data_IF_337049241356
#
_entry.id   IF_337049241356
#
_cell.length_a   1.000
_cell.length_b   1.000
_cell.length_c   1.000
_cell.angle_alpha   90.00
_cell.angle_beta   90.00
_cell.angle_gamma   90.00
#
_symmetry.space_group_name_H-M   'P 1'
#
loop_
_entity.id
_entity.type
_entity.pdbx_description
1 polymer ?
#
# COMPACT_ATOMS: atom_id res chain seq x y z
N UNK A 1 25.29 -44.43 10.09
CA UNK A 1 24.07 -43.17 10.59
C UNK A 1 22.88 -43.89 10.03
N UNK A 2 22.39 -43.54 11.16
CA UNK A 2 20.91 -44.49 10.44
C UNK A 2 19.76 -43.26 9.97
N UNK A 3 19.34 -43.42 9.02
CA UNK A 3 18.31 -42.40 8.39
C UNK A 3 17.09 -41.40 9.81
N UNK A 4 17.04 -42.16 10.66
CA UNK A 4 16.14 -41.64 11.88
C UNK A 4 17.03 -40.22 12.59
N UNK A 5 18.31 -40.40 12.54
CA UNK A 5 18.75 -39.00 12.89
C UNK A 5 19.37 -38.24 12.00
N UNK A 6 18.79 -38.37 10.81
CA UNK A 6 18.93 -37.09 9.92
C UNK A 6 17.29 -36.31 9.81
N UNK A 7 16.33 -36.89 10.46
CA UNK A 7 14.86 -36.57 10.45
C UNK A 7 14.86 -35.58 11.35
N UNK A 8 15.55 -36.14 12.79
CA UNK A 8 15.54 -35.09 13.72
C UNK A 8 15.88 -33.50 14.23
N UNK A 9 16.64 -33.25 12.76
CA UNK A 9 17.42 -31.86 13.20
C UNK A 9 17.18 -30.86 12.47
N UNK A 10 15.98 -31.17 11.78
CA UNK A 10 15.08 -29.95 10.85
C UNK A 10 13.34 -29.26 11.55
N UNK A 11 13.61 -28.63 12.12
CA UNK A 11 11.72 -28.30 12.22
C UNK A 11 11.67 -26.49 13.21
N UNK A 12 12.84 -26.48 14.43
CA UNK A 12 11.90 -25.18 15.28
C UNK A 12 12.19 -23.85 14.85
N UNK A 13 12.75 -23.45 13.56
CA UNK A 13 12.65 -22.51 13.26
C UNK A 13 11.54 -21.63 12.04
N UNK A 14 11.16 -22.90 11.81
CA UNK A 14 10.22 -22.33 10.53
C UNK A 14 8.39 -21.88 11.44
N UNK A 15 8.75 -22.89 12.47
CA UNK A 15 7.16 -22.33 13.06
C UNK A 15 7.09 -21.40 13.30
N UNK A 16 8.14 -20.57 14.01
CA UNK A 16 8.06 -18.88 14.92
C UNK A 16 7.98 -18.21 13.74
N UNK A 17 8.66 -18.12 12.22
CA UNK A 17 8.36 -17.77 11.24
C UNK A 17 6.87 -17.69 11.03
N UNK A 18 6.48 -18.68 10.94
CA UNK A 18 4.56 -18.86 10.05
C UNK A 18 3.73 -18.56 11.25
N UNK A 19 3.98 -18.77 11.98
CA UNK A 19 3.08 -17.92 13.52
C UNK A 19 3.41 -16.50 13.23
N UNK A 20 4.27 -15.74 13.35
CA UNK A 20 4.65 -14.69 13.20
C UNK A 20 3.99 -13.93 12.17
N UNK A 21 4.19 -14.37 10.90
CA UNK A 21 3.21 -13.39 9.69
C UNK A 21 1.76 -13.92 9.90
N UNK A 22 1.68 -15.20 10.28
CA UNK A 22 -0.39 -15.31 10.61
C UNK A 22 -0.80 -14.20 11.69
N UNK A 23 0.08 -13.89 12.77
CA UNK A 23 -0.64 -13.04 13.79
C UNK A 23 -0.66 -11.28 13.22
N UNK A 24 0.57 -11.28 12.26
CA UNK A 24 0.71 -9.88 11.64
C UNK A 24 -0.05 -9.31 10.53
N UNK A 25 -0.28 -10.68 9.46
CA UNK A 25 -1.40 -10.60 8.74
C UNK A 25 -2.86 -10.10 8.69
N UNK A 26 -3.19 -10.61 10.06
CA UNK A 26 -4.48 -9.82 10.75
C UNK A 26 -4.80 -8.52 10.58
N UNK A 27 -3.90 -7.88 10.89
CA UNK A 27 -3.42 -6.31 11.21
C UNK A 27 -4.45 -5.41 9.80
N UNK A 28 -3.98 -5.92 8.54
CA UNK A 28 -4.21 -5.25 7.15
C UNK A 28 -5.42 -6.16 6.78
N UNK A 29 -5.41 -7.35 7.00
CA UNK A 29 -7.31 -8.07 6.98
C UNK A 29 -8.30 -7.14 7.55
N UNK A 30 -7.96 -7.40 9.13
CA UNK A 30 -8.87 -6.45 10.01
C UNK A 30 -9.42 -5.53 10.04
N UNK A 31 -8.29 -4.39 9.27
CA UNK A 31 -8.76 -3.15 8.72
C UNK A 31 -9.43 -3.02 7.81
N UNK A 32 -8.94 -4.08 6.41
CA UNK A 32 -9.80 -4.10 5.16
C UNK A 32 -11.44 -4.48 5.76
N UNK A 33 -11.39 -5.69 6.68
CA UNK A 33 -12.46 -5.91 7.14
C UNK A 33 -13.58 -4.80 7.88
N UNK A 34 -12.70 -3.79 8.63
CA UNK A 34 -13.63 -2.65 8.84
C UNK A 34 -13.76 -1.77 8.19
N UNK A 35 -13.21 -1.72 6.93
CA UNK A 35 -14.07 -0.82 5.15
C UNK A 35 -14.96 -1.75 5.15
N UNK A 36 -15.22 -2.56 4.82
CA UNK A 36 -16.33 -3.73 4.61
C UNK A 36 -17.73 -2.94 5.94
N UNK A 37 -17.52 -3.04 7.16
CA UNK A 37 -18.32 -3.05 8.20
C UNK A 37 -18.50 -1.48 7.83
N UNK A 38 -18.19 -0.71 7.21
CA UNK A 38 -18.02 1.14 7.23
C UNK A 38 -18.97 1.15 6.05
N UNK A 39 -18.70 0.39 4.78
CA UNK A 39 -19.43 -0.02 3.68
C UNK A 39 -21.35 -0.17 4.30
N UNK A 40 -21.14 -0.73 4.89
CA UNK A 40 -22.87 -1.19 5.69
C UNK A 40 -23.36 0.10 6.54
N UNK A 41 -22.70 0.20 6.98
CA UNK A 41 -23.18 1.35 8.25
C UNK A 41 -23.12 3.04 8.04
N UNK A 42 -22.29 3.48 7.06
CA UNK A 42 -22.03 4.17 6.47
C UNK A 42 -23.33 5.56 6.03
N UNK A 43 -24.47 5.34 6.59
CA UNK A 43 -25.52 6.17 6.41
C UNK A 43 -25.95 7.01 7.88
N UNK A 44 -24.75 5.98 8.47
CA UNK A 44 -25.24 6.62 10.41
C UNK A 44 -24.03 6.37 10.96
N UNK A 45 -23.10 7.22 10.11
CA UNK A 45 -21.90 7.68 10.03
C UNK A 45 -21.37 8.79 9.49
N UNK A 46 -21.37 10.43 10.11
CA UNK A 46 -20.93 11.51 9.35
C UNK A 46 -19.50 11.57 8.23
N UNK A 47 -18.63 11.43 9.19
CA UNK A 47 -17.52 11.46 8.22
C UNK A 47 -16.77 9.77 7.74
N UNK A 48 -17.77 8.84 7.56
CA UNK A 48 -17.37 7.96 6.90
C UNK A 48 -16.07 7.37 6.25
N UNK A 49 -16.44 8.68 4.95
CA UNK A 49 -15.51 8.88 3.98
C UNK A 49 -13.78 8.57 3.85
N UNK A 50 -13.93 9.66 5.28
CA UNK A 50 -12.48 9.88 5.83
C UNK A 50 -12.18 8.77 6.72
N UNK A 51 -12.71 8.20 7.28
CA UNK A 51 -12.61 6.72 8.05
C UNK A 51 -12.30 5.42 7.48
N UNK A 52 -13.19 5.26 6.15
CA UNK A 52 -12.75 4.46 4.92
C UNK A 52 -11.71 4.72 4.24
N UNK A 53 -11.01 6.03 3.71
CA UNK A 53 -9.55 6.49 3.78
C UNK A 53 -8.48 6.15 4.57
N UNK A 54 -8.84 6.32 5.80
CA UNK A 54 -7.58 6.32 7.06
C UNK A 54 -7.65 4.93 7.27
N UNK A 55 -8.58 3.55 7.11
CA UNK A 55 -8.57 2.23 7.60
C UNK A 55 -7.60 1.59 6.35
N UNK A 56 -7.87 2.07 5.01
CA UNK A 56 -7.39 1.49 4.06
C UNK A 56 -6.06 1.69 4.14
N UNK A 57 -5.74 3.36 4.05
CA UNK A 57 -4.32 3.86 4.27
C UNK A 57 -3.13 3.62 5.25
N UNK A 58 -3.90 4.49 6.79
CA UNK A 58 -2.73 3.62 7.96
C UNK A 58 -2.97 2.50 8.36
N UNK A 59 -4.43 2.25 8.67
CA UNK A 59 -4.89 1.05 9.01
C UNK A 59 -4.09 -0.49 7.52
N UNK A 60 -4.57 -0.46 6.76
CA UNK A 60 -4.29 -2.30 6.00
C UNK A 60 -3.00 -1.51 5.37
N UNK A 61 -2.90 -0.38 4.37
CA UNK A 61 -1.48 -0.65 3.58
C UNK A 61 -0.83 0.04 4.53
N UNK A 62 -0.60 0.60 5.73
CA UNK A 62 0.94 1.06 6.17
C UNK A 62 1.06 -0.21 7.50
N UNK A 63 -0.08 -1.06 8.04
CA UNK A 63 0.46 -2.23 8.32
C UNK A 63 1.24 -3.27 7.54
N UNK A 64 0.72 -4.14 6.38
CA UNK A 64 1.35 -4.12 4.96
C UNK A 64 2.91 -3.64 4.77
N UNK A 65 2.77 -2.17 5.08
CA UNK A 65 4.55 -1.88 4.44
C UNK A 65 5.36 -2.14 5.13
N UNK A 66 4.96 -2.09 6.43
CA UNK A 66 6.08 -1.73 7.44
C UNK A 66 6.01 -3.62 8.14
N UNK A 67 5.13 -4.41 7.99
CA UNK A 67 5.91 -5.92 7.62
C UNK A 67 6.39 -6.39 6.36
N UNK A 68 6.06 -6.10 5.42
CA UNK A 68 6.70 -6.54 4.16
C UNK A 68 7.71 -5.91 3.85
N UNK A 69 7.80 -4.82 4.16
CA UNK A 69 9.21 -3.72 3.55
C UNK A 69 10.66 -4.28 4.57
N UNK A 70 10.28 -4.47 5.80
CA UNK A 70 10.98 -5.36 6.62
C UNK A 70 11.37 -6.82 5.71
N UNK A 71 10.30 -7.93 5.97
CA UNK A 71 10.52 -8.93 5.15
C UNK A 71 11.28 -8.78 3.70
N UNK A 72 10.96 -7.97 2.62
CA UNK A 72 12.18 -7.78 2.00
C UNK A 72 13.21 -7.34 2.35
N UNK A 73 13.44 -6.20 2.99
CA UNK A 73 14.58 -5.73 3.32
C UNK A 73 15.69 -6.81 4.00
N UNK A 74 15.60 -7.65 4.74
CA UNK A 74 16.15 -8.67 5.04
C UNK A 74 16.56 -9.57 3.98
N UNK A 75 15.40 -9.65 2.84
CA UNK A 75 15.53 -10.61 2.39
C UNK A 75 16.62 -10.22 0.98
N UNK A 76 16.80 -9.02 0.12
CA UNK A 76 17.44 -8.36 -0.72
C UNK A 76 18.78 -7.66 -0.09
N UNK A 77 18.59 -7.59 1.13
CA UNK A 77 19.97 -7.26 2.00
C UNK A 77 20.58 -8.80 2.30
N UNK A 78 20.26 -9.39 2.08
CA UNK A 78 20.61 -10.97 2.95
C UNK A 78 21.19 -11.10 4.10
N UNK A 79 20.27 -10.60 4.74
CA UNK A 79 20.39 -9.87 6.17
C UNK A 79 19.82 -11.21 6.99
N UNK A 80 20.24 -11.78 8.08
CA UNK A 80 19.97 -12.88 8.98
C UNK A 80 18.34 -12.41 9.53
N UNK A 81 17.32 -13.16 10.25
CA UNK A 81 16.55 -12.50 10.38
C UNK A 81 16.86 -12.01 11.86
N UNK A 82 16.05 -11.30 12.70
CA UNK A 82 16.74 -11.43 14.11
C UNK A 82 16.15 -12.32 15.16
N UNK A 83 16.82 -12.97 15.72
CA UNK A 83 16.68 -13.95 17.16
C UNK A 83 14.95 -13.51 17.83
N UNK A 84 14.87 -12.15 18.01
CA UNK A 84 13.24 -11.81 18.55
C UNK A 84 12.98 -10.51 17.63
N UNK A 85 11.48 -11.00 17.99
CA UNK A 85 11.08 -9.93 16.73
C UNK A 85 10.30 -8.89 17.84
N UNK A 86 10.91 -9.06 18.97
CA UNK A 86 10.24 -8.34 20.01
C UNK A 86 10.39 -6.45 19.18
N UNK A 87 11.10 -5.56 18.82
CA UNK A 87 11.54 -4.53 18.35
C UNK A 87 10.29 -4.43 17.20
N UNK A 88 10.11 -5.59 16.35
CA UNK A 88 8.97 -5.23 14.96
C UNK A 88 7.76 -5.29 16.18
N UNK A 89 7.54 -6.30 17.32
CA UNK A 89 5.88 -6.17 17.73
C UNK A 89 5.71 -5.46 18.12
N UNK A 90 6.98 -4.36 19.39
CA UNK A 90 6.30 -3.11 19.49
C UNK A 90 6.20 -2.20 18.70
N UNK A 91 7.27 -1.87 17.39
CA UNK A 91 6.80 -1.21 16.15
C UNK A 91 5.17 -1.06 16.13
N UNK A 92 4.78 -2.34 15.44
CA UNK A 92 3.25 -2.82 14.76
C UNK A 92 2.59 -2.57 15.95
N UNK A 93 2.76 -2.49 17.40
CA UNK A 93 1.74 -2.10 18.27
C UNK A 93 1.97 -0.24 18.82
N UNK A 94 2.88 0.23 18.74
CA UNK A 94 2.96 1.64 18.75
C UNK A 94 2.14 2.33 17.20
N UNK A 95 2.24 1.78 16.06
CA UNK A 95 1.22 1.98 14.82
C UNK A 95 -0.43 2.09 15.04
N UNK A 96 0.00 0.78 15.86
CA UNK A 96 -2.14 0.05 15.93
C UNK A 96 -2.17 1.27 16.92
N UNK A 97 -2.07 1.06 17.81
CA UNK A 97 -2.24 2.22 18.64
C UNK A 97 -2.81 3.64 18.46
N UNK A 98 -1.55 4.23 17.41
CA UNK A 98 -1.35 5.36 16.87
C UNK A 98 -2.83 5.44 15.79
N UNK A 99 -3.13 4.48 15.08
CA UNK A 99 -4.20 4.26 14.20
C UNK A 99 -5.49 4.61 14.62
N UNK A 100 -5.35 3.45 16.17
CA UNK A 100 -6.97 3.80 16.72
C UNK A 100 -7.09 4.73 17.23
N UNK A 101 -5.85 5.54 17.90
CA UNK A 101 -6.12 7.18 18.33
C UNK A 101 -7.04 8.11 17.26
N UNK A 102 -5.66 8.10 16.05
CA UNK A 102 -6.49 9.06 14.92
C UNK A 102 -7.72 8.59 14.22
N UNK A 103 -8.24 6.94 14.42
CA UNK A 103 -9.26 6.72 13.70
C UNK A 103 -10.81 7.37 14.92
N UNK A 104 -10.41 7.30 16.13
CA UNK A 104 -11.34 7.36 17.22
C UNK A 104 -11.57 9.09 17.07
N UNK A 105 -10.44 9.83 17.11
CA UNK A 105 -10.08 11.23 16.74
C UNK A 105 -11.49 11.44 16.00
N UNK A 106 -10.98 11.37 14.43
CA UNK A 106 -12.22 11.39 13.58
C UNK A 106 -13.66 11.30 13.17
N UNK A 107 -13.68 10.42 14.23
CA UNK A 107 -15.39 10.03 13.78
C UNK A 107 -15.77 10.47 15.42
N UNK A 108 -15.64 10.61 17.00
CA UNK A 108 -16.28 10.42 18.18
C UNK A 108 -15.25 11.05 19.36
N UNK A 109 -14.02 11.16 18.83
CA UNK A 109 -13.00 11.34 19.77
C UNK A 109 -12.73 12.80 20.03
N UNK A 110 -11.77 13.23 21.19
CA UNK A 110 -11.13 14.60 21.60
C UNK A 110 -10.02 15.04 20.48
N UNK A 111 -9.92 16.15 19.90
CA UNK A 111 -8.57 16.47 19.41
C UNK A 111 -7.20 15.96 19.76
N UNK A 112 -7.07 15.89 21.23
CA UNK A 112 -6.04 15.56 21.56
C UNK A 112 -5.33 14.02 21.40
N UNK A 113 -6.60 13.15 21.38
CA UNK A 113 -6.77 11.68 21.15
C UNK A 113 -5.98 11.63 19.95
N UNK A 114 -6.68 12.56 18.95
CA UNK A 114 -6.33 12.60 17.41
C UNK A 114 -4.68 12.87 17.19
N UNK A 115 -3.97 13.55 17.80
CA UNK A 115 -2.85 13.99 17.96
C UNK A 115 -1.78 13.25 18.86
N UNK A 116 -2.35 12.83 19.58
CA UNK A 116 -1.20 11.61 20.21
C UNK A 116 -1.03 9.79 19.73
N UNK A 117 -2.38 9.61 18.70
CA UNK A 117 -2.40 8.85 17.68
C UNK A 117 -1.76 9.54 16.40
N UNK A 118 -1.64 10.33 15.76
CA UNK A 118 -0.60 10.76 15.15
C UNK A 118 0.69 10.86 15.33
N UNK A 119 1.53 11.21 16.74
CA UNK A 119 2.89 10.89 17.12
C UNK A 119 3.02 9.79 17.35
N UNK A 120 2.17 8.70 17.58
CA UNK A 120 2.34 7.17 17.90
C UNK A 120 2.64 6.61 16.73
N UNK A 121 1.92 7.12 15.29
CA UNK A 121 2.15 6.44 14.00
C UNK A 121 3.38 7.24 13.51
N UNK A 122 3.72 8.65 13.83
CA UNK A 122 4.92 9.05 13.73
C UNK A 122 6.12 8.53 13.99
N UNK A 123 6.37 8.12 15.31
CA UNK A 123 6.92 7.32 16.49
C UNK A 123 7.57 5.57 15.67
N UNK A 124 6.61 5.27 15.26
CA UNK A 124 6.54 3.75 14.94
C UNK A 124 6.92 3.92 13.35
N UNK A 125 6.83 5.16 12.99
CA UNK A 125 7.81 5.22 11.25
C UNK A 125 9.08 5.81 11.66
N UNK A 126 9.28 6.39 12.45
CA UNK A 126 10.94 6.81 12.90
C UNK A 126 11.02 5.80 13.36
N UNK A 127 10.89 4.87 14.04
CA UNK A 127 11.94 3.13 14.66
C UNK A 127 12.01 3.15 13.56
N UNK A 128 10.82 2.24 12.18
CA UNK A 128 10.94 1.43 10.67
C UNK A 128 12.28 2.35 10.09
N UNK A 129 12.21 3.67 10.30
CA UNK A 129 13.08 4.46 8.86
C UNK A 129 14.64 4.20 9.52
N UNK A 130 14.57 4.27 11.00
CA UNK A 130 15.98 3.80 12.12
C UNK A 130 16.69 2.24 11.87
N UNK A 131 15.48 1.40 11.71
CA UNK A 131 16.09 0.21 11.77
C UNK A 131 16.54 0.06 10.40
N UNK A 132 15.37 0.36 8.79
CA UNK A 132 15.99 0.23 7.79
C UNK A 132 17.34 0.90 7.37
N UNK A 133 17.73 2.04 8.17
CA UNK A 133 18.66 2.61 7.77
C UNK A 133 19.98 1.76 8.29
N UNK A 134 19.82 1.25 9.69
CA UNK A 134 20.50 0.45 10.04
C UNK A 134 20.88 -0.64 9.70
N UNK A 135 20.16 -1.75 8.68
CA UNK A 135 20.05 -2.66 7.62
C UNK A 135 20.62 -2.42 6.41
N UNK A 136 20.74 -1.21 6.28
CA UNK A 136 21.61 -0.93 4.79
C UNK A 136 23.13 -0.30 4.83
N UNK A 137 23.19 0.03 6.29
CA UNK A 137 24.19 0.40 6.61
C UNK A 137 25.11 -0.50 7.08
N UNK A 138 24.69 -1.46 7.68
CA UNK A 138 25.39 -3.48 8.41
C UNK A 138 25.52 -4.04 7.17
N UNK A 139 24.78 -4.09 6.08
CA UNK A 139 24.60 -5.08 4.97
C UNK A 139 25.97 -5.05 4.09
N UNK A 140 26.39 -6.06 3.65
CA UNK A 140 27.21 -6.26 2.45
C UNK A 140 26.78 -5.61 1.36
N UNK A 141 27.50 -5.04 0.36
CA UNK A 141 26.80 -4.64 -0.74
C UNK A 141 26.06 -5.89 -1.79
N UNK A 142 24.76 -5.21 -1.51
CA UNK A 142 23.58 -6.01 -2.38
C UNK A 142 23.21 -5.27 -4.10
N UNK A 143 22.95 -6.09 -4.48
CA UNK A 143 22.49 -5.67 -5.86
C UNK A 143 20.90 -4.65 -5.85
N UNK A 144 20.14 -5.67 -5.10
CA UNK A 144 18.78 -4.86 -4.66
C UNK A 144 18.64 -3.79 -3.36
N UNK A 145 19.86 -3.23 -2.94
CA UNK A 145 20.14 -2.52 -1.91
C UNK A 145 18.69 -0.79 -2.85
N UNK A 146 19.32 -0.66 -3.95
CA UNK A 146 17.64 0.42 -3.92
C UNK A 146 16.35 0.32 -3.92
N UNK A 147 15.73 -1.04 -3.59
CA UNK A 147 14.46 -1.47 -2.95
C UNK A 147 14.17 -0.80 -1.44
N UNK A 148 15.80 -1.02 -0.55
CA UNK A 148 15.29 0.13 0.82
C UNK A 148 15.65 1.54 0.69
N UNK A 149 15.98 1.73 -0.23
CA UNK A 149 16.15 3.25 -0.50
C UNK A 149 15.18 3.45 -0.92
N UNK A 150 14.16 2.94 -1.74
CA UNK A 150 12.50 3.29 -1.93
C UNK A 150 11.87 3.51 -0.41
N UNK A 151 12.46 2.30 0.16
CA UNK A 151 11.47 2.60 2.06
C UNK A 151 12.09 3.45 2.43
N UNK A 152 13.38 4.43 2.32
CA UNK A 152 13.61 5.26 3.10
C UNK A 152 12.91 6.40 2.89
N UNK A 153 12.84 6.71 1.71
CA UNK A 153 12.19 7.83 0.90
C UNK A 153 10.64 7.48 0.90
N UNK A 154 10.05 6.65 1.26
CA UNK A 154 8.64 6.60 1.43
C UNK A 154 8.34 6.73 3.25
N UNK A 155 9.49 6.19 4.13
CA UNK A 155 8.86 6.70 5.45
C UNK A 155 9.46 8.03 5.66
N UNK A 156 9.89 8.95 5.10
CA UNK A 156 10.72 10.25 4.80
C UNK A 156 9.39 10.74 4.38
N UNK A 157 8.82 10.91 3.39
CA UNK A 157 7.51 11.23 2.98
C UNK A 157 6.45 11.40 3.78
N UNK A 158 6.32 9.70 4.40
CA UNK A 158 5.18 9.56 5.54
C UNK A 158 5.47 10.57 7.05
N UNK A 159 6.49 10.72 7.27
CA UNK A 159 7.00 11.66 8.21
C UNK A 159 6.51 13.30 8.07
N UNK A 160 6.90 13.64 7.13
CA UNK A 160 6.68 14.91 6.75
C UNK A 160 4.52 15.21 6.55
N UNK A 161 4.09 14.02 5.80
CA UNK A 161 3.00 14.06 5.73
C UNK A 161 2.03 13.73 6.98
N UNK A 162 2.64 13.19 7.96
CA UNK A 162 1.79 12.41 9.54
C UNK A 162 1.93 14.12 10.53
N UNK A 163 2.63 14.86 10.75
CA UNK A 163 2.39 15.93 11.17
C UNK A 163 0.86 17.43 10.67
N UNK A 164 1.32 17.51 9.21
CA UNK A 164 0.30 17.93 8.38
C UNK A 164 -1.00 17.55 9.00
N UNK A 165 -0.88 16.22 8.87
CA UNK A 165 -2.55 16.15 9.32
C UNK A 165 -3.25 15.75 10.67
N UNK A 166 -2.40 15.88 11.29
CA UNK A 166 -2.49 16.38 13.04
C UNK A 166 -2.79 17.63 13.06
N UNK A 167 -1.60 18.93 12.83
CA UNK A 167 -2.11 19.78 11.97
C UNK A 167 -3.87 20.60 11.45
N UNK A 168 -3.98 19.87 10.52
CA UNK A 168 -5.51 19.81 9.91
C UNK A 168 -7.14 19.47 11.45
N UNK A 169 -6.25 19.16 12.45
CA UNK A 169 -6.97 18.24 13.54
C UNK A 169 -7.58 20.18 14.00
N UNK A 170 -6.57 21.18 14.04
CA UNK A 170 -6.84 22.41 14.98
C UNK A 170 -7.08 23.07 13.49
N UNK A 171 -6.70 23.49 12.56
CA UNK A 171 -6.92 24.19 11.42
C UNK A 171 -8.06 24.08 10.81
N UNK A 172 -8.91 25.34 10.67
CA UNK A 172 -9.93 25.64 10.05
C UNK A 172 -10.05 26.52 9.20
N UNK A 173 -9.12 27.25 8.93
CA UNK A 173 -8.33 28.46 8.29
C UNK A 173 -9.02 27.90 6.23
N UNK A 174 -8.73 29.29 5.67
CA UNK A 174 -8.12 29.51 4.00
C UNK A 174 -6.75 28.37 4.28
N UNK A 175 -6.26 28.45 4.64
CA UNK A 175 -4.94 27.36 4.39
C UNK A 175 -5.14 25.98 4.09
N UNK A 176 -6.70 25.09 4.99
CA UNK A 176 -7.11 24.37 5.27
C UNK A 176 -6.59 23.01 3.87
N UNK A 177 -7.28 24.03 2.81
CA UNK A 177 -7.47 22.65 1.33
C UNK A 177 -6.40 22.53 1.08
N UNK A 178 -5.23 23.82 1.27
CA UNK A 178 -3.63 23.20 0.24
C UNK A 178 -3.29 22.01 1.31
N UNK A 179 -3.24 22.45 2.80
CA UNK A 179 -2.66 21.17 3.56
C UNK A 179 -3.40 19.74 3.36
N UNK A 180 -4.85 20.23 2.96
CA UNK A 180 -5.68 18.22 2.80
C UNK A 180 -4.72 18.07 1.64
N UNK A 181 -4.75 19.12 0.28
CA UNK A 181 -3.77 18.74 -1.15
C UNK A 181 -2.64 18.25 -0.58
N UNK A 182 -1.51 18.68 0.31
CA UNK A 182 -0.33 18.63 0.69
C UNK A 182 0.25 17.23 1.24
N UNK A 183 -0.94 16.92 2.35
CA UNK A 183 -1.25 15.75 3.04
C UNK A 183 -1.23 14.42 2.09
N UNK A 184 -2.23 15.05 1.41
CA UNK A 184 -3.22 13.60 0.28
C UNK A 184 -1.70 12.78 -0.84
N UNK A 185 -1.05 14.16 -1.19
CA UNK A 185 -0.17 13.92 -2.46
C UNK A 185 1.18 13.17 -1.47
N UNK A 186 1.79 13.54 -0.45
CA UNK A 186 2.67 13.36 -0.01
C UNK A 186 2.62 11.80 0.48
N UNK A 187 1.87 11.52 1.27
CA UNK A 187 1.27 10.27 1.81
C UNK A 187 1.39 9.06 0.64
N UNK A 188 0.24 9.35 -0.38
CA UNK A 188 -0.11 8.75 -1.27
C UNK A 188 1.35 8.82 -2.45
N UNK A 189 1.48 9.64 -3.26
CA UNK A 189 2.53 9.20 -3.86
C UNK A 189 3.83 8.88 -2.97
N UNK A 190 4.18 9.60 -1.51
CA UNK A 190 5.17 9.39 -1.47
C UNK A 190 5.50 8.33 -0.26
N UNK A 191 4.30 7.85 0.76
CA UNK A 191 4.71 6.83 1.13
C UNK A 191 4.27 5.35 0.40
N UNK A 192 2.91 5.01 -0.30
CA UNK A 192 2.56 3.82 -0.77
C UNK A 192 3.45 3.99 -2.29
N UNK A 193 2.78 4.82 -3.19
CA UNK A 193 3.40 4.70 -4.48
C UNK A 193 5.22 4.34 -4.79
N UNK A 194 5.67 4.92 -3.73
CA UNK A 194 7.05 4.93 -3.76
C UNK A 194 7.62 3.43 -2.97
N UNK A 195 6.81 3.07 -1.99
CA UNK A 195 6.89 1.49 -2.01
C UNK A 195 6.83 0.13 -2.68
N UNK A 196 5.66 0.65 -3.29
CA UNK A 196 4.97 0.20 -4.74
C UNK A 196 5.64 -0.52 -5.46
N UNK A 197 6.80 0.89 -6.11
CA UNK A 197 7.60 0.99 -6.90
C UNK A 197 9.24 0.31 -6.60
N UNK A 198 9.45 0.59 -5.61
CA UNK A 198 10.91 -0.32 -4.72
C UNK A 198 10.35 -1.70 -4.49
N UNK A 199 9.27 -2.33 -4.01
CA UNK A 199 8.81 -3.53 -4.21
C UNK A 199 8.33 -4.29 -5.61
N UNK A 200 7.99 -3.52 -6.08
CA UNK A 200 7.64 -4.07 -7.60
C UNK A 200 9.13 -4.68 -8.53
N UNK A 201 10.59 -4.13 -8.16
CA UNK A 201 11.46 -4.69 -8.47
C UNK A 201 11.70 -5.96 -8.94
N UNK A 202 11.49 -6.28 -7.29
CA UNK A 202 11.95 -7.89 -6.98
C UNK A 202 10.30 -8.62 -7.28
N UNK A 203 9.52 -7.76 -6.25
CA UNK A 203 8.20 -8.66 -6.66
C UNK A 203 7.43 -9.13 -7.65
N UNK A 204 7.60 -8.29 -8.48
CA UNK A 204 6.92 -8.28 -9.82
C UNK A 204 7.56 -9.70 -10.72
N UNK A 205 8.72 -9.97 -11.27
CA UNK A 205 9.52 -11.22 -11.75
C UNK A 205 9.11 -12.22 -11.13
N UNK A 206 8.76 -12.29 -9.60
CA UNK A 206 8.97 -13.63 -8.66
C UNK A 206 7.68 -13.73 -9.17
N UNK A 207 6.46 -12.88 -8.77
CA UNK A 207 4.73 -13.67 -8.70
C UNK A 207 4.52 -14.21 -10.48
N UNK A 208 5.12 -13.44 -11.03
CA UNK A 208 4.88 -13.65 -12.54
C UNK A 208 5.78 -15.35 -13.27
N UNK A 209 6.47 -15.49 -11.68
CA UNK A 209 7.74 -16.77 -11.93
C UNK A 209 8.44 -16.95 -13.46
N UNK A 210 8.64 -15.76 -13.42
CA UNK A 210 9.92 -15.58 -14.59
C UNK A 210 11.21 -14.61 -14.29
N UNK A 211 12.35 -14.90 -15.25
CA UNK A 211 13.19 -13.59 -15.10
C UNK A 211 13.25 -12.14 -14.72
N UNK A 212 13.71 -11.60 -14.28
CA UNK A 212 13.65 -10.00 -14.00
C UNK A 212 14.16 -9.61 -15.46
N UNK A 213 13.81 -8.95 -15.89
CA UNK A 213 14.91 -8.09 -17.11
C UNK A 213 15.71 -7.35 -16.33
N UNK A 214 16.84 -7.17 -17.04
CA UNK A 214 18.57 -7.16 -16.85
C UNK A 214 18.73 -5.36 -16.41
N UNK A 215 18.13 -4.52 -16.84
CA UNK A 215 17.83 -3.17 -16.49
C UNK A 215 17.05 -2.68 -15.51
N UNK A 216 15.93 -3.55 -14.92
CA UNK A 216 15.31 -3.43 -13.70
C UNK A 216 15.84 -2.60 -12.63
N UNK A 217 16.78 -2.98 -12.21
CA UNK A 217 17.70 -1.90 -11.43
C UNK A 217 18.17 -0.83 -11.80
N UNK A 218 18.59 -1.19 -12.90
CA UNK A 218 19.39 0.39 -13.22
C UNK A 218 17.98 1.38 -13.65
N UNK A 219 17.14 1.14 -13.79
CA UNK A 219 15.80 2.13 -14.40
C UNK A 219 15.23 2.11 -12.28
N UNK A 220 15.06 1.20 -12.04
CA UNK A 220 14.89 1.95 -10.05
C UNK A 220 15.86 2.74 -10.04
N UNK A 221 16.93 2.68 -10.49
CA UNK A 221 18.03 4.04 -9.52
C UNK A 221 17.70 5.54 -10.61
N UNK A 222 17.83 4.96 -11.49
CA UNK A 222 16.77 6.72 -12.25
C UNK A 222 15.71 6.98 -11.73
N UNK A 223 14.66 5.65 -11.55
CA UNK A 223 13.18 6.42 -11.37
C UNK A 223 13.29 7.16 -9.97
N UNK A 224 13.86 6.88 -9.11
CA UNK A 224 13.97 7.55 -7.67
C UNK A 224 14.17 8.65 -7.28
N UNK A 225 15.47 9.22 -7.96
CA UNK A 225 15.91 10.68 -8.22
C UNK A 225 14.64 11.40 -9.03
N UNK A 226 14.58 10.99 -10.09
CA UNK A 226 12.93 12.03 -10.67
C UNK A 226 11.49 11.67 -10.02
N UNK A 227 11.25 10.70 -9.02
CA UNK A 227 9.94 10.45 -8.14
C UNK A 227 10.06 11.65 -6.98
N UNK A 228 11.24 11.26 -6.44
CA UNK A 228 11.41 12.52 -5.58
C UNK A 228 11.40 13.98 -5.83
N UNK A 229 11.95 14.06 -7.06
CA UNK A 229 11.82 15.96 -7.43
C UNK A 229 10.54 15.92 -8.00
N UNK A 230 9.73 15.08 -8.78
CA UNK A 230 8.32 14.75 -9.04
C UNK A 230 7.25 15.17 -7.49
N UNK A 231 7.78 14.62 -6.51
CA UNK A 231 7.24 14.45 -5.24
C UNK A 231 7.33 15.70 -4.47
N UNK A 232 8.15 16.31 -4.08
CA UNK A 232 9.11 18.00 -4.16
C UNK A 232 7.74 18.70 -4.43
N UNK A 233 8.17 18.63 -6.04
CA UNK A 233 7.25 19.55 -7.25
C UNK A 233 5.95 19.29 -6.80
N UNK A 234 5.13 18.36 -6.36
CA UNK A 234 3.64 18.32 -5.59
C UNK A 234 3.39 18.91 -4.36
N UNK A 235 4.21 18.54 -3.85
CA UNK A 235 4.01 19.11 -2.08
C UNK A 235 4.49 20.59 -1.98
N UNK A 236 5.55 21.24 -2.73
CA UNK A 236 5.62 22.83 -2.72
C UNK A 236 4.42 23.24 -3.36
N UNK A 237 4.42 22.67 -4.51
CA UNK A 237 3.31 23.34 -5.60
C UNK A 237 1.52 23.51 -4.61
N UNK A 238 1.20 22.22 -3.84
CA UNK A 238 0.47 22.07 -2.95
C UNK A 238 0.43 22.94 -2.12
N UNK A 239 1.41 23.21 -1.30
CA UNK A 239 1.28 24.51 -0.26
C UNK A 239 1.20 26.02 -0.91
N UNK A 240 1.86 26.12 -2.13
CA UNK A 240 1.90 27.42 -2.70
C UNK A 240 0.54 27.45 -3.48
N UNK A 241 -0.08 27.01 -3.98
CA UNK A 241 -1.24 26.53 -4.36
C UNK A 241 -0.76 27.25 -6.10
N UNK A 242 0.65 26.25 -6.48
CA UNK A 242 0.97 26.84 -7.61
C UNK A 242 0.57 25.52 -8.93
N UNK A 243 -0.61 25.58 -9.04
CA UNK A 243 -1.46 24.62 -10.26
C UNK A 243 -0.42 24.20 -11.05
N UNK A 244 0.67 24.57 -12.08
CA UNK A 244 1.48 24.33 -12.92
C UNK A 244 2.58 23.92 -12.55
N UNK A 245 3.10 23.92 -10.98
CA UNK A 245 3.83 23.26 -10.56
C UNK A 245 3.43 21.94 -10.17
N UNK A 246 2.37 21.56 -9.32
CA UNK A 246 1.96 20.93 -9.26
C UNK A 246 1.40 19.79 -10.35
N UNK A 247 1.19 20.00 -10.89
CA UNK A 247 0.91 19.29 -12.37
C UNK A 247 2.25 18.87 -12.97
N UNK A 248 3.16 19.91 -13.03
CA UNK A 248 4.45 19.84 -13.70
C UNK A 248 4.89 18.55 -12.85
N UNK A 249 4.79 18.47 -11.59
CA UNK A 249 5.13 17.81 -10.93
C UNK A 249 4.77 16.39 -10.85
N UNK A 250 3.60 16.40 -10.92
CA UNK A 250 2.91 14.80 -11.61
C UNK A 250 2.64 14.44 -12.74
N UNK A 251 3.32 14.71 -13.61
CA UNK A 251 4.08 14.78 -14.96
C UNK A 251 5.57 14.03 -14.92
N UNK A 252 5.92 14.60 -13.89
CA UNK A 252 7.94 14.08 -13.39
C UNK A 252 7.46 12.96 -12.57
N UNK A 253 6.91 12.64 -11.62
CA UNK A 253 6.47 11.42 -11.11
C UNK A 253 5.97 10.33 -11.95
N UNK A 254 4.84 11.00 -12.83
CA UNK A 254 4.60 9.78 -13.99
C UNK A 254 5.49 9.35 -14.58
N UNK A 255 6.78 10.23 -14.74
CA UNK A 255 8.05 9.72 -15.90
C UNK A 255 8.86 8.64 -15.02
N UNK A 256 8.69 8.78 -13.84
CA UNK A 256 8.78 8.20 -13.05
C UNK A 256 8.70 6.86 -12.95
N UNK A 257 7.06 6.52 -12.84
CA UNK A 257 6.31 5.62 -12.97
C UNK A 257 7.34 4.94 -14.10
N UNK A 258 6.72 5.42 -14.97
CA UNK A 258 7.24 4.81 -16.59
C UNK A 258 8.76 4.05 -17.10
N UNK A 259 9.94 4.92 -16.77
CA UNK A 259 11.38 4.53 -16.29
C UNK A 259 10.96 3.33 -15.39
N UNK A 260 10.28 3.30 -14.42
CA UNK A 260 9.80 2.07 -13.72
C UNK A 260 9.55 0.63 -14.32
N UNK A 261 8.14 1.34 -15.00
CA UNK A 261 7.35 0.27 -15.54
C UNK A 261 7.87 -0.66 -16.74
N UNK A 262 9.35 0.25 -17.37
CA UNK A 262 10.05 -0.38 -19.25
C UNK A 262 10.39 -1.64 -18.72
N UNK A 263 11.05 -1.90 -17.95
CA UNK A 263 11.53 -3.36 -17.36
C UNK A 263 10.31 -4.34 -16.82
N UNK A 264 9.64 -4.24 -15.84
CA UNK A 264 8.39 -4.41 -15.39
C UNK A 264 7.20 -5.07 -16.88
N UNK A 265 7.08 -4.10 -17.69
CA UNK A 265 6.29 -4.48 -18.89
C UNK A 265 7.55 -5.51 -19.69
N UNK A 266 8.65 -5.38 -20.18
CA UNK A 266 9.58 -6.38 -20.84
C UNK A 266 9.16 -7.76 -19.80
N UNK A 267 9.38 -7.51 -18.55
CA UNK A 267 9.14 -8.98 -17.77
C UNK A 267 7.82 -9.63 -18.24
N UNK A 268 6.74 -8.90 -18.25
CA UNK A 268 5.10 -9.47 -18.46
C UNK A 268 5.01 -9.81 -20.15
N UNK A 269 5.94 -9.45 -21.11
CA UNK A 269 5.94 -9.62 -22.11
C UNK A 269 6.43 -10.85 -22.31
N UNK A 270 7.52 -11.67 -21.84
CA UNK A 270 8.21 -12.66 -21.36
C UNK A 270 6.91 -14.13 -21.05
N UNK A 271 6.12 -13.71 -19.79
CA UNK A 271 5.03 -14.46 -19.17
C UNK A 271 3.90 -13.45 -18.96
N UNK A 272 2.91 -13.93 -18.98
CA UNK A 272 1.80 -12.65 -19.47
C UNK A 272 1.18 -13.26 -17.53
N UNK A 273 0.33 -11.96 -17.28
CA UNK A 273 0.01 -12.20 -16.54
C UNK A 273 -1.06 -13.38 -16.21
N UNK A 274 -1.07 -14.26 -15.40
CA UNK A 274 -2.03 -15.42 -15.45
C UNK A 274 -2.98 -16.02 -14.20
N UNK A 275 -2.80 -14.88 -13.06
CA UNK A 275 -3.72 -14.84 -11.41
C UNK A 275 -3.82 -13.41 -11.01
N UNK A 276 -4.68 -14.09 -10.35
CA UNK A 276 -5.29 -12.76 -9.68
C UNK A 276 -4.49 -11.53 -8.73
N UNK A 277 -3.03 -11.71 -7.85
CA UNK A 277 -1.78 -11.46 -7.91
C UNK A 277 -1.06 -10.56 -8.69
N UNK A 278 -1.12 -11.13 -10.10
CA UNK A 278 -0.29 -10.51 -10.76
C UNK A 278 -1.41 -9.34 -11.80
N UNK A 279 -2.73 -9.65 -12.02
CA UNK A 279 -3.09 -8.95 -12.63
C UNK A 279 -4.24 -8.04 -12.06
N UNK A 280 -4.20 -7.80 -10.58
CA UNK A 280 -4.56 -7.20 -9.79
C UNK A 280 -3.53 -6.11 -9.62
N UNK A 281 -2.35 -6.25 -9.72
CA UNK A 281 -0.70 -5.44 -9.98
C UNK A 281 -1.23 -4.74 -10.83
N UNK A 282 -1.33 -5.54 -12.17
CA UNK A 282 -0.91 -4.91 -13.52
C UNK A 282 -2.55 -3.81 -13.68
N UNK A 283 -3.65 -3.84 -12.94
CA UNK A 283 -4.69 -3.36 -13.92
C UNK A 283 -4.29 -2.03 -12.30
N UNK A 284 -4.36 -2.26 -11.30
CA UNK A 284 -3.86 -1.18 -10.34
C UNK A 284 -2.46 -0.34 -11.08
N UNK A 285 -1.61 -0.75 -11.51
CA UNK A 285 -0.56 0.05 -12.40
C UNK A 285 -1.28 1.28 -13.18
N UNK A 286 -2.37 0.29 -13.90
CA UNK A 286 -2.93 1.26 -15.36
C UNK A 286 -3.92 2.17 -14.34
N UNK A 287 -4.36 2.06 -13.17
CA UNK A 287 -5.27 3.01 -12.48
C UNK A 287 -4.74 4.11 -11.92
N UNK A 288 -3.35 4.03 -11.94
CA UNK A 288 -2.56 4.87 -11.01
C UNK A 288 -2.39 5.65 -12.29
N UNK A 289 -2.10 5.84 -13.45
CA UNK A 289 -1.92 6.61 -14.62
C UNK A 289 -3.34 7.22 -14.69
N UNK A 290 -4.34 6.61 -14.85
CA UNK A 290 -5.68 7.36 -14.55
C UNK A 290 -5.96 8.27 -13.91
N UNK A 291 -5.32 7.72 -12.61
CA UNK A 291 -5.65 9.02 -11.59
C UNK A 291 -4.71 10.41 -11.60
N UNK A 292 -3.12 9.57 -12.40
CA UNK A 292 -2.52 10.94 -12.53
C UNK A 292 -3.47 11.89 -13.87
N UNK A 293 -3.71 11.66 -14.34
CA UNK A 293 -4.43 12.14 -15.50
C UNK A 293 -5.65 13.41 -15.27
N UNK A 294 -6.90 12.12 -14.38
CA UNK A 294 -7.72 13.15 -13.27
C UNK A 294 -7.74 14.00 -12.25
N UNK A 295 -6.44 14.01 -11.87
CA UNK A 295 -5.94 15.12 -10.78
C UNK A 295 -5.21 15.99 -11.74
N UNK A 296 -4.65 16.26 -12.71
CA UNK A 296 -4.16 16.88 -13.03
C UNK A 296 -5.44 17.75 -14.06
N UNK A 297 -6.16 17.24 -13.98
CA UNK A 297 -7.86 17.68 -15.08
C UNK A 297 -8.50 18.62 -13.43
N UNK A 298 -8.60 17.97 -12.51
CA UNK A 298 -8.90 18.62 -11.09
C UNK A 298 -8.31 19.89 -10.66
N UNK A 299 -6.96 19.69 -10.82
CA UNK A 299 -5.82 20.92 -10.37
C UNK A 299 -6.22 22.23 -11.10
N UNK A 300 -5.97 21.52 -12.77
CA UNK A 300 -5.93 22.69 -13.75
C UNK A 300 -7.31 23.54 -14.01
N UNK A 301 -8.45 22.69 -13.55
CA UNK A 301 -9.46 22.93 -13.66
C UNK A 301 -10.44 24.04 -12.55
N UNK A 302 -9.54 23.99 -11.33
CA UNK A 302 -9.68 24.55 -10.24
C UNK A 302 -9.69 25.86 -10.50
N UNK A 303 -10.48 27.28 -10.05
CA UNK A 303 -10.34 28.30 -9.62
C UNK A 303 -9.82 28.91 -8.54
N UNK A 304 -9.27 27.86 -7.53
CA UNK A 304 -8.74 27.91 -6.06
C UNK A 304 -8.61 26.74 -5.30
N UNK A 305 -8.08 26.79 -3.95
CA UNK A 305 -7.94 25.00 -3.33
C UNK A 305 -8.94 25.10 -3.10
N UNK A 306 -10.09 25.39 -2.09
CA UNK A 306 -10.64 24.88 -2.29
C UNK A 306 -12.00 23.84 -3.02
N UNK A 307 -12.26 24.25 -4.27
CA UNK A 307 -12.56 23.61 -5.59
C UNK A 307 -11.56 22.51 -5.90
N UNK A 308 -10.32 22.63 -5.90
CA UNK A 308 -9.09 21.89 -6.28
C UNK A 308 -9.66 20.40 -5.01
N UNK A 309 -9.34 20.60 -3.42
CA UNK A 309 -10.16 19.85 -2.73
C UNK A 309 -11.66 19.19 -2.87
N UNK A 310 -12.21 19.82 -3.21
CA UNK A 310 -13.40 19.34 -3.28
C UNK A 310 -13.54 18.51 -4.68
N UNK A 311 -13.25 18.43 -5.63
CA UNK A 311 -12.91 17.80 -6.65
C UNK A 311 -12.00 16.68 -6.31
N UNK A 312 -10.88 16.41 -5.51
CA UNK A 312 -10.12 15.62 -5.39
C UNK A 312 -11.01 14.31 -4.65
N UNK A 313 -11.99 14.24 -4.65
CA UNK A 313 -12.90 13.09 -3.98
C UNK A 313 -13.10 12.20 -5.80
N UNK A 314 -12.80 12.64 -6.49
CA UNK A 314 -12.98 11.86 -7.97
C UNK A 314 -11.56 11.09 -8.22
N UNK A 315 -10.45 12.26 -7.63
CA UNK A 315 -9.04 11.70 -7.90
C UNK A 315 -9.22 10.36 -6.93
N UNK A 316 -9.63 10.46 -5.57
CA UNK A 316 -9.10 9.25 -4.91
C UNK A 316 -9.96 7.89 -5.19
N UNK A 317 -11.08 7.62 -6.16
CA UNK A 317 -11.79 6.77 -6.97
C UNK A 317 -10.37 5.74 -7.42
N UNK A 318 -10.45 6.63 -8.50
CA UNK A 318 -8.80 5.34 -9.14
C UNK A 318 -7.92 5.33 -8.56
N UNK A 319 -7.91 6.26 -7.53
CA UNK A 319 -5.87 6.19 -6.83
C UNK A 319 -6.42 5.20 -5.57
N UNK A 320 -7.53 5.28 -4.82
CA UNK A 320 -7.28 4.35 -3.59
C UNK A 320 -8.02 2.89 -3.93
N UNK A 321 -9.45 2.99 -4.87
CA UNK A 321 -10.13 1.49 -5.07
C UNK A 321 -9.17 1.24 -6.11
N UNK A 322 -8.79 1.91 -7.42
CA UNK A 322 -8.21 1.01 -8.39
C UNK A 322 -7.00 0.91 -8.48
N UNK A 323 -5.93 1.82 -7.78
CA UNK A 323 -4.40 1.41 -7.59
C UNK A 323 -4.51 0.76 -6.37
N UNK A 324 -4.42 1.66 -5.46
CA UNK A 324 -4.22 0.92 -3.65
C UNK A 324 -4.40 -0.07 -3.37
N UNK A 325 -6.40 -0.63 -3.39
CA UNK A 325 -6.79 -1.69 -3.31
C UNK A 325 -5.98 -2.82 -3.77
N UNK A 326 -6.05 -2.79 -5.22
CA UNK A 326 -5.71 -3.67 -6.06
C UNK A 326 -4.43 -4.25 -6.00
N UNK A 327 -3.56 -3.25 -6.06
CA UNK A 327 -2.10 -3.48 -5.74
C UNK A 327 -1.95 -4.17 -4.53
N UNK A 328 -2.16 -3.77 -2.99
CA UNK A 328 -2.59 -4.45 -1.48
C UNK A 328 -3.33 -5.77 -1.58
N UNK A 329 -4.39 -5.89 -2.50
CA UNK A 329 -4.99 -7.05 -2.43
C UNK A 329 -4.06 -8.32 -3.10
N UNK A 330 -4.09 -7.97 -4.29
CA UNK A 330 -2.90 -8.60 -5.35
C UNK A 330 -1.75 -9.03 -4.67
N UNK A 331 -0.79 -7.95 -3.76
CA UNK A 331 0.18 -8.41 -3.29
C UNK A 331 0.29 -9.61 -2.16
N UNK A 332 -1.05 -9.39 -1.46
CA UNK A 332 -1.35 -10.17 0.12
C UNK A 332 -1.71 -11.47 -0.68
N UNK A 333 -2.64 -11.61 -1.77
CA UNK A 333 -2.60 -13.11 -2.94
C UNK A 333 -1.63 -14.14 -2.74
N UNK A 334 -0.18 -13.01 -2.67
CA UNK A 334 0.69 -14.20 -3.29
C UNK A 334 1.72 -14.22 -1.75
N UNK A 335 1.84 -13.28 -1.32
CA UNK A 335 2.59 -12.78 -0.01
C UNK A 335 2.20 -14.03 1.03
N UNK A 336 0.52 -13.83 1.15
CA UNK A 336 0.11 -14.38 2.28
C UNK A 336 0.18 -16.21 2.57
N UNK A 337 0.47 -16.80 1.46
CA UNK A 337 0.68 -18.32 1.51
C UNK A 337 2.15 -18.83 1.60
N UNK A 338 2.88 -17.39 1.02
CA UNK A 338 4.61 -17.67 1.15
C UNK A 338 5.02 -17.45 2.71
N UNK A 339 4.25 -16.39 3.73
CA UNK A 339 4.74 -15.77 4.38
C UNK A 339 4.49 -17.24 5.72
N UNK A 340 3.17 -17.77 5.28
CA UNK A 340 2.61 -18.25 6.01
C UNK A 340 3.01 -20.02 6.14
N UNK A 341 3.99 -20.40 4.80
CA UNK A 341 4.40 -21.81 4.86
C UNK A 341 3.79 -22.85 4.90
N UNK A 342 4.53 -23.75 5.14
CA UNK A 342 3.96 -25.19 5.55
C UNK A 342 4.27 -25.86 4.29
N UNK A 343 5.63 -25.63 3.29
CA UNK A 343 6.14 -26.25 1.94
C UNK A 343 5.31 -26.20 1.09
N UNK A 344 5.98 -26.66 -0.01
CA UNK A 344 5.49 -26.66 -1.41
C UNK A 344 4.02 -26.43 -1.71
N UNK A 345 3.38 -27.78 -0.91
CA UNK A 345 1.66 -28.35 -1.10
C UNK A 345 1.06 -27.49 -0.30
N UNK A 346 1.39 -26.71 0.85
CA UNK A 346 0.49 -25.87 1.80
C UNK A 346 0.59 -24.60 0.94
N UNK A 347 1.63 -24.18 0.29
CA UNK A 347 1.69 -22.63 -0.47
C UNK A 347 0.91 -22.96 -1.54
N UNK A 348 0.97 -23.68 -2.39
CA UNK A 348 0.32 -24.32 -3.49
C UNK A 348 -1.16 -24.09 -3.19
N UNK A 349 -1.62 -24.52 -2.17
CA UNK A 349 -3.40 -24.87 -2.15
C UNK A 349 -4.09 -23.72 -1.31
N UNK A 350 -3.12 -22.50 -0.79
CA UNK A 350 -3.29 -21.64 -0.33
C UNK A 350 -3.07 -20.60 -1.46
N UNK A 351 -2.65 -20.60 -2.45
CA UNK A 351 -2.41 -19.63 -3.42
C UNK A 351 -3.62 -19.95 -4.43
N UNK A 352 -3.93 -21.40 -4.27
CA UNK A 352 -5.19 -22.07 -5.34
C UNK A 352 -6.53 -21.05 -4.89
N UNK A 353 -6.59 -21.42 -3.49
CA UNK A 353 -7.97 -20.70 -2.68
C UNK A 353 -7.66 -19.29 -2.67
N UNK A 354 -6.85 -18.70 -2.92
CA UNK A 354 -6.71 -17.27 -3.11
C UNK A 354 -6.78 -16.86 -4.67
N UNK A 355 -6.58 -17.48 -5.10
CA UNK A 355 -6.91 -17.40 -6.53
C UNK A 355 -8.29 -17.96 -7.33
N UNK A 356 -8.92 -18.10 -6.26
CA UNK A 356 -10.11 -18.89 -7.25
C UNK A 356 -11.27 -17.98 -7.96
N UNK A 357 -12.00 -18.04 -8.91
CA UNK A 357 -12.61 -17.03 -9.76
C UNK A 357 -11.87 -16.23 -9.84
N UNK A 358 -10.80 -15.82 -10.28
CA UNK A 358 -9.76 -14.75 -10.58
C UNK A 358 -10.22 -13.80 -12.11
N UNK A 359 -10.26 -14.67 -13.20
CA UNK A 359 -10.48 -13.38 -14.52
C UNK A 359 -12.32 -13.11 -13.83
N UNK A 360 -13.35 -13.44 -12.95
CA UNK A 360 -14.68 -12.90 -12.79
C UNK A 360 -14.82 -11.37 -11.54
N UNK A 361 -13.24 -12.24 -10.88
CA UNK A 361 -13.24 -10.55 -9.66
C UNK A 361 -12.44 -9.49 -10.16
N UNK A 362 -11.41 -9.80 -11.14
CA UNK A 362 -10.57 -8.37 -11.85
C UNK A 362 -11.66 -7.76 -12.98
N UNK A 363 -12.69 -8.29 -13.41
CA UNK A 363 -13.71 -8.07 -14.56
C UNK A 363 -14.22 -7.35 -13.95
N UNK A 364 -14.75 -7.75 -13.12
CA UNK A 364 -15.76 -6.89 -12.07
C UNK A 364 -15.48 -5.85 -11.41
N UNK A 365 -14.49 -5.73 -10.35
CA UNK A 365 -14.08 -4.61 -10.22
C UNK A 365 -13.37 -3.73 -10.74
N UNK A 366 -12.88 -3.99 -12.32
CA UNK A 366 -12.30 -3.07 -13.11
C UNK A 366 -13.49 -1.89 -14.14
N UNK A 367 -14.68 -3.02 -14.41
CA UNK A 367 -15.46 -2.59 -15.14
C UNK A 367 -16.97 -2.06 -14.22
N UNK A 368 -16.55 -1.84 -12.93
CA UNK A 368 -17.07 -1.28 -11.93
C UNK A 368 -16.79 0.38 -11.78
N UNK A 369 -15.70 -0.32 -11.44
CA UNK A 369 -14.85 1.46 -11.24
C UNK A 369 -14.87 2.18 -12.81
N UNK A 370 -14.56 1.53 -13.58
CA UNK A 370 -14.92 2.40 -14.89
C UNK A 370 -16.24 3.20 -14.90
N UNK A 371 -17.34 2.23 -14.87
CA UNK A 371 -18.94 2.74 -14.66
C UNK A 371 -19.07 3.96 -14.00
N UNK A 372 -18.39 3.77 -12.52
CA UNK A 372 -18.22 4.19 -11.39
C UNK A 372 -17.86 6.09 -11.58
N UNK A 373 -16.36 5.98 -12.49
CA UNK A 373 -16.13 7.13 -12.46
C UNK A 373 -16.61 8.16 -13.45
N UNK A 374 -17.70 7.11 -14.56
CA UNK A 374 -18.36 8.00 -15.92
C UNK A 374 -19.60 8.72 -14.95
N UNK A 375 -20.15 9.89 -15.77
CA UNK A 375 -21.37 10.63 -15.49
C UNK A 375 -22.45 9.32 -15.53
N UNK A 376 -23.12 8.70 -14.33
CA UNK A 376 -23.89 7.75 -14.45
C UNK A 376 -24.99 8.18 -13.45
N UNK A 377 -26.51 7.82 -13.41
CA UNK A 377 -27.27 7.99 -12.27
C UNK A 377 -27.11 7.69 -11.22
N UNK A 378 -27.42 8.21 -9.73
CA UNK A 378 -27.58 7.28 -8.21
C UNK A 378 -27.46 6.48 -8.23
N UNK A 379 -28.56 5.44 -8.83
CA UNK A 379 -28.39 3.84 -8.76
C UNK A 379 -27.82 3.12 -9.08
N UNK A 380 -26.85 3.34 -10.41
CA UNK A 380 -25.79 2.90 -11.40
C UNK A 380 -24.28 2.90 -10.38
N UNK A 381 -24.24 4.05 -9.71
CA UNK A 381 -23.29 4.74 -8.79
C UNK A 381 -23.25 3.61 -7.51
N UNK A 382 -24.50 3.46 -6.97
CA UNK A 382 -24.61 2.77 -5.86
C UNK A 382 -24.48 1.29 -5.93
N UNK A 383 -24.92 0.58 -7.20
CA UNK A 383 -24.82 -0.91 -7.99
C UNK A 383 -23.26 -1.15 -7.65
N UNK A 384 -22.59 -0.35 -8.33
CA UNK A 384 -21.15 -0.11 -8.89
C UNK A 384 -20.51 -0.28 -7.60
N UNK A 385 -20.62 0.24 -6.61
CA UNK A 385 -19.99 0.47 -5.00
C UNK A 385 -20.03 -0.86 -4.39
N UNK A 386 -21.67 -1.21 -4.95
CA UNK A 386 -21.78 -2.43 -4.04
C UNK A 386 -20.94 -3.97 -4.48
N UNK A 387 -20.62 -3.47 -5.87
CA UNK A 387 -19.59 -4.57 -6.68
C UNK A 387 -18.57 -4.56 -6.43
N UNK A 388 -18.16 -3.61 -6.03
CA UNK A 388 -16.59 -2.91 -5.70
C UNK A 388 -16.67 -3.78 -4.12
N UNK A 389 -17.64 -3.08 -3.46
CA UNK A 389 -17.19 -3.60 -1.88
C UNK A 389 -17.63 -5.51 -2.11
N UNK A 390 -18.37 -6.16 -2.67
CA UNK A 390 -18.64 -7.82 -3.18
C UNK A 390 -16.84 -8.05 -3.78
N UNK A 391 -16.38 -7.62 -4.15
CA UNK A 391 -15.05 -7.62 -4.83
C UNK A 391 -14.28 -8.10 -3.32
N UNK A 392 -14.20 -6.72 -2.04
CA UNK A 392 -13.58 -6.81 -1.51
C UNK A 392 -13.76 -7.87 -0.31
N UNK A 393 -14.98 -8.34 -0.25
CA UNK A 393 -15.81 -9.48 0.45
C UNK A 393 -15.07 -10.89 0.12
N UNK A 394 -14.99 -10.49 -1.13
CA UNK A 394 -14.29 -11.96 -2.05
C UNK A 394 -13.27 -12.13 -1.86
N UNK A 395 -12.53 -11.61 -1.88
CA UNK A 395 -11.15 -11.39 -1.24
C UNK A 395 -10.67 -11.86 0.53
N UNK A 396 -11.54 -11.27 0.99
CA UNK A 396 -11.52 -10.90 2.58
C UNK A 396 -12.02 -12.74 3.18
N UNK A 397 -12.69 -13.54 2.53
CA UNK A 397 -13.39 -14.58 2.80
C UNK A 397 -12.03 -15.92 2.87
N UNK A 398 -12.01 -15.70 1.64
CA UNK A 398 -10.57 -16.88 1.22
C UNK A 398 -9.38 -16.71 2.06
N UNK A 399 -9.31 -15.18 2.41
CA UNK A 399 -7.57 -14.41 2.96
C UNK A 399 -7.81 -15.19 4.63
N UNK A 400 -9.09 -14.94 5.14
CA UNK A 400 -9.22 -15.30 6.62
C UNK A 400 -9.48 -17.27 6.61
N UNK A 401 -9.86 -17.53 5.83
CA UNK A 401 -9.78 -18.96 5.45
C UNK A 401 -8.27 -19.77 5.47
N UNK A 402 -7.56 -18.68 4.86
CA UNK A 402 -6.49 -19.50 4.57
C UNK A 402 -5.16 -19.00 6.13
N UNK A 403 -5.81 -17.58 6.36
CA UNK A 403 -4.78 -17.52 8.02
C UNK A 403 -5.58 -18.12 9.01
N UNK A 404 -6.80 -18.63 9.13
CA UNK A 404 -7.54 -19.94 9.81
C UNK A 404 -7.00 -21.22 10.05
N UNK A 405 -6.61 -21.98 8.80
CA UNK A 405 -6.22 -23.07 8.21
C UNK A 405 -4.89 -23.46 8.11
N UNK A 406 -3.97 -22.22 8.39
CA UNK A 406 -2.74 -22.27 8.40
C UNK A 406 -2.66 -23.32 9.96
N UNK A 407 -3.31 -22.82 10.79
CA UNK A 407 -3.21 -23.57 12.22
C UNK A 407 -3.11 -24.90 12.33
N UNK A 408 -3.17 -25.65 11.46
CA UNK A 408 -3.29 -27.18 11.47
C UNK A 408 -2.00 -27.85 10.86
#
# INVERSE_FOLDING_TARGET
VSAEAVEAAVPHQDTGRAGWHRRTALLPVGYLAGIVVVGFVHPFLPSWRWLAIHLLLVGAVSNAILLWSAHFTAAVLRVSAPVTRRGEAVRLAVMNLGVLGVLAAGTVGPVWLGVAGAAGVFAAVVAHLVWLARQLRTALPARFAVTVHYYLAAAVALLTGVPVGAWMLVVHDAARPRLVLFHAHVNLFGWVVLTVLGTLVTLWPTVLRTRMAEDAVTAARQALPVALTGLALVGLGSLAWWRVVVVGGLAVFALAVGIAARPALATARRKAPGSFATWSIAAGSGWLLVAFGVDAWALLSAPNPGVAEGRFHVVLVPLLVGFVAQVLLGALSYLLPVGLGGGPVAVRQHTATLDRHWPQRIAMTNAALVVFILPAPPYVRITTSLLVLAALVQFLIPAVRVLLTARR
#
